data_IF_099322041295
#
_entry.id   IF_099322041295
#
_cell.length_a   1.000
_cell.length_b   1.000
_cell.length_c   1.000
_cell.angle_alpha   90.00
_cell.angle_beta   90.00
_cell.angle_gamma   90.00
#
_symmetry.space_group_name_H-M   'P 1'
#
loop_
_entity.id
_entity.type
_entity.pdbx_description
1 polymer ?
#
# COMPACT_ATOMS: atom_id res chain seq x y z
N UNK A 1 -4.51 4.30 20.88
CA UNK A 1 -4.80 2.66 20.74
C UNK A 1 -6.23 2.96 20.05
N UNK A 2 -5.96 2.54 18.74
CA UNK A 2 -7.60 2.75 17.86
C UNK A 2 -7.59 0.99 17.95
N UNK A 3 -8.88 1.07 18.27
CA UNK A 3 -9.51 -0.63 18.53
C UNK A 3 -9.32 -1.96 17.33
N UNK A 4 -9.30 -2.47 17.24
CA UNK A 4 -9.24 -3.45 16.05
C UNK A 4 -10.85 -3.48 15.42
N UNK A 5 -11.39 -3.17 15.81
CA UNK A 5 -13.33 -2.91 15.29
C UNK A 5 -13.21 -1.73 14.28
N UNK A 6 -12.28 -1.04 14.36
CA UNK A 6 -12.69 0.49 13.72
C UNK A 6 -11.95 0.32 11.92
N UNK A 7 -11.50 -0.66 11.90
CA UNK A 7 -10.75 -1.63 10.45
C UNK A 7 -11.16 -2.13 9.94
N UNK A 8 -12.81 -2.84 10.53
CA UNK A 8 -13.12 -4.10 9.42
C UNK A 8 -13.56 -3.67 8.28
N UNK A 9 -13.91 -2.04 7.90
CA UNK A 9 -14.27 -1.97 6.54
C UNK A 9 -12.91 -2.09 5.47
N UNK A 10 -11.77 -2.06 5.94
CA UNK A 10 -10.55 -2.44 4.98
C UNK A 10 -10.41 -4.22 4.96
N UNK A 11 -10.87 -4.97 5.49
CA UNK A 11 -10.83 -6.40 5.68
C UNK A 11 -11.88 -7.33 5.05
N UNK A 12 -12.54 -6.30 3.65
CA UNK A 12 -14.09 -6.95 2.44
C UNK A 12 -12.91 -8.00 1.49
N UNK A 13 -12.93 -9.20 2.09
CA UNK A 13 -12.54 -10.44 1.02
C UNK A 13 -13.09 -10.44 -0.09
N UNK A 14 -13.13 -9.27 -1.28
CA UNK A 14 -13.39 -9.59 -2.58
C UNK A 14 -12.82 -11.03 -3.16
N UNK A 15 -12.52 -11.47 -4.12
CA UNK A 15 -12.00 -12.61 -5.04
C UNK A 15 -10.95 -12.06 -5.40
N UNK A 16 -10.10 -11.69 -4.61
CA UNK A 16 -8.98 -10.77 -4.93
C UNK A 16 -7.74 -11.84 -5.49
N UNK A 17 -7.09 -10.73 -6.43
CA UNK A 17 -6.00 -11.78 -7.06
C UNK A 17 -4.76 -12.02 -5.65
N UNK A 18 -3.98 -13.30 -5.57
CA UNK A 18 -3.45 -13.66 -4.44
C UNK A 18 -1.70 -13.46 -5.12
N UNK A 19 -1.83 -12.58 -6.17
CA UNK A 19 -0.10 -12.58 -6.51
C UNK A 19 0.06 -11.36 -7.26
N UNK A 20 1.03 -10.94 -6.58
CA UNK A 20 2.39 -9.82 -7.26
C UNK A 20 2.92 -10.36 -8.64
N UNK A 21 1.86 -10.39 -9.34
CA UNK A 21 2.36 -10.94 -10.95
C UNK A 21 2.95 -12.38 -10.15
N UNK A 22 4.43 -12.85 -10.06
CA UNK A 22 4.50 -14.32 -10.22
C UNK A 22 4.99 -14.45 -8.90
N UNK A 23 4.84 -13.84 -7.53
CA UNK A 23 5.06 -13.60 -5.99
C UNK A 23 3.89 -13.99 -5.62
N UNK A 24 3.53 -14.59 -4.90
CA UNK A 24 2.37 -14.54 -3.70
C UNK A 24 2.62 -14.12 -2.65
N UNK A 25 0.91 -13.39 -2.13
CA UNK A 25 0.78 -12.80 -0.86
C UNK A 25 1.15 -13.43 -0.04
N UNK A 26 1.41 -12.70 1.16
CA UNK A 26 1.26 -13.77 2.57
C UNK A 26 1.45 -12.87 3.53
N UNK A 27 1.31 -11.43 3.13
CA UNK A 27 1.26 -10.54 4.49
C UNK A 27 -0.17 -10.12 4.21
N UNK A 28 -0.88 -9.21 5.24
CA UNK A 28 -2.01 -8.73 5.72
C UNK A 28 -2.39 -8.21 4.89
N UNK A 29 -3.80 -8.28 3.72
CA UNK A 29 -4.13 -7.80 2.74
C UNK A 29 -4.85 -6.33 2.69
N UNK A 30 -4.39 -5.62 2.28
CA UNK A 30 -5.34 -4.13 2.46
C UNK A 30 -5.68 -3.50 0.69
N UNK A 31 -6.70 -3.07 0.67
CA UNK A 31 -6.94 -2.13 -0.66
C UNK A 31 -6.09 -0.97 -0.68
N UNK A 32 -5.66 -0.77 -2.26
CA UNK A 32 -4.98 0.90 -2.54
C UNK A 32 -5.76 1.67 -2.99
N UNK A 33 -6.13 2.69 -2.22
CA UNK A 33 -6.30 3.94 -2.40
C UNK A 33 -6.65 4.57 -3.44
N UNK A 34 -5.43 3.90 -4.83
CA UNK A 34 -5.02 4.58 -6.57
C UNK A 34 -5.67 3.70 -7.10
N UNK A 35 -5.74 2.26 -7.22
CA UNK A 35 -6.32 1.07 -8.25
C UNK A 35 -7.44 0.30 -7.49
N UNK A 36 -7.78 0.65 -6.24
CA UNK A 36 -8.48 -0.37 -5.40
C UNK A 36 -8.98 -1.76 -5.71
N UNK A 37 -7.49 -2.15 -5.86
CA UNK A 37 -6.65 -3.44 -6.09
C UNK A 37 -6.37 -4.08 -4.37
N UNK A 38 -6.44 -5.28 -3.45
CA UNK A 38 -6.02 -5.38 -2.92
C UNK A 38 -3.97 -5.53 -2.60
N UNK A 39 -3.50 -5.81 -2.35
CA UNK A 39 -2.40 -5.50 -1.88
C UNK A 39 -2.13 -6.16 -0.49
N UNK A 40 -0.76 -6.91 -0.43
CA UNK A 40 -0.38 -7.01 1.20
C UNK A 40 1.25 -6.08 0.75
N UNK A 41 1.75 -5.85 0.01
CA UNK A 41 3.18 -5.21 0.00
C UNK A 41 2.80 -3.50 -0.40
N UNK A 42 2.97 -2.63 0.09
CA UNK A 42 2.69 -1.37 -0.18
C UNK A 42 4.37 -0.17 -0.18
N UNK A 43 4.58 0.51 -0.51
CA UNK A 43 5.41 1.63 -0.87
C UNK A 43 5.09 2.91 0.08
N UNK A 44 5.75 3.13 1.16
CA UNK A 44 5.63 3.96 1.83
C UNK A 44 6.80 5.00 1.54
N UNK A 45 6.55 6.55 1.40
CA UNK A 45 7.62 7.40 1.87
C UNK A 45 7.48 7.98 3.03
N UNK A 46 7.98 9.06 3.47
CA UNK A 46 8.16 9.47 4.83
C UNK A 46 7.26 10.66 5.52
N UNK A 47 5.88 10.56 4.77
CA UNK A 47 4.53 11.25 4.59
C UNK A 47 3.48 10.29 5.09
N UNK A 48 4.35 9.05 5.50
CA UNK A 48 3.25 7.49 6.07
C UNK A 48 2.30 7.27 5.17
N UNK A 49 1.82 7.86 3.77
CA UNK A 49 0.69 7.51 3.34
C UNK A 49 1.08 6.10 2.48
N UNK A 50 0.64 5.23 3.05
CA UNK A 50 0.78 3.98 2.06
C UNK A 50 0.11 3.86 0.19
N UNK A 51 1.07 3.43 -0.46
CA UNK A 51 0.45 2.82 -2.00
C UNK A 51 1.35 1.71 -2.38
N UNK A 52 0.14 0.75 -3.24
CA UNK A 52 0.70 -0.52 -3.16
C UNK A 52 1.90 -0.43 -4.40
N UNK A 53 2.36 -1.02 -4.46
CA UNK A 53 3.72 -1.67 -4.76
C UNK A 53 3.77 -0.86 -6.55
N UNK A 54 2.32 -1.43 -7.13
CA UNK A 54 2.36 -1.65 -8.53
C UNK A 54 1.87 0.33 -8.62
N UNK A 55 1.39 0.80 -8.09
CA UNK A 55 0.94 2.24 -7.95
C UNK A 55 1.89 2.81 -7.29
N UNK A 56 2.93 2.65 -6.82
CA UNK A 56 4.13 3.16 -6.15
C UNK A 56 5.39 3.48 -7.63
N UNK A 57 5.49 1.92 -8.35
CA UNK A 57 6.35 2.00 -9.69
C UNK A 57 5.79 2.66 -10.69
N UNK A 58 4.59 2.76 -11.05
CA UNK A 58 3.77 3.47 -12.09
C UNK A 58 4.35 5.08 -11.73
N UNK A 59 3.67 5.51 -10.39
CA UNK A 59 4.12 7.16 -10.50
C UNK A 59 5.68 6.96 -10.61
N UNK A 60 6.59 6.56 -9.74
CA UNK A 60 7.43 6.86 -9.95
C UNK A 60 8.64 6.60 -10.74
N UNK A 61 8.40 5.79 -11.59
CA UNK A 61 9.23 4.97 -12.52
C UNK A 61 8.73 5.57 -14.03
N UNK A 62 7.65 5.32 -14.21
CA UNK A 62 6.70 5.20 -15.09
C UNK A 62 7.02 6.98 -15.38
N UNK A 63 5.63 7.55 -14.92
CA UNK A 63 5.60 9.07 -14.54
C UNK A 63 6.30 10.10 -14.31
N UNK A 64 7.38 9.61 -13.52
CA UNK A 64 8.49 10.37 -12.78
C UNK A 64 7.92 11.10 -12.34
N UNK A 65 7.12 10.95 -11.38
CA UNK A 65 6.67 11.69 -9.94
C UNK A 65 7.04 11.54 -8.74
N UNK A 66 7.88 12.42 -7.75
CA UNK A 66 8.02 12.30 -6.27
C UNK A 66 7.26 12.73 -5.93
N UNK A 67 6.15 13.93 -5.86
CA UNK A 67 5.40 13.67 -5.22
C UNK A 67 4.42 12.82 -4.58
N UNK A 68 3.64 12.80 -3.12
CA UNK A 68 2.59 12.03 -3.02
C UNK A 68 1.61 11.84 -3.63
N UNK A 69 0.47 11.00 -3.82
CA UNK A 69 -0.51 11.07 -4.82
C UNK A 69 -1.64 12.20 -3.68
N UNK A 70 -1.64 11.47 -2.12
CA UNK A 70 -2.55 12.04 -1.17
C UNK A 70 -2.14 13.33 -0.52
N UNK A 71 -0.99 13.56 -0.13
CA UNK A 71 -0.75 15.02 0.41
C UNK A 71 0.11 16.02 -0.07
N UNK A 72 0.57 15.18 -1.53
CA UNK A 72 1.72 16.43 -2.05
C UNK A 72 3.48 16.71 -1.74
N UNK A 73 3.47 16.30 -0.84
CA UNK A 73 4.73 16.43 -0.13
C UNK A 73 5.98 15.62 -1.01
N UNK A 74 6.47 16.34 -1.57
CA UNK A 74 7.84 15.33 -2.21
C UNK A 74 8.53 14.00 -1.12
N UNK A 75 8.62 13.47 -2.03
CA UNK A 75 8.76 12.08 -1.74
C UNK A 75 10.20 11.65 -2.16
N UNK A 76 11.43 11.89 -1.68
CA UNK A 76 12.51 11.68 -2.16
C UNK A 76 12.66 10.06 -2.55
N UNK A 77 12.71 9.36 -0.51
CA UNK A 77 13.19 8.21 -0.50
C UNK A 77 11.80 7.18 -0.60
N UNK A 78 11.30 6.22 -1.07
CA UNK A 78 10.05 4.85 -0.44
C UNK A 78 10.61 3.57 -0.83
N UNK A 79 10.12 3.39 0.50
CA UNK A 79 10.69 1.55 1.06
C UNK A 79 9.21 0.95 0.81
N UNK A 80 9.25 -0.58 0.21
CA UNK A 80 8.14 -1.49 0.19
C UNK A 80 8.28 -1.98 1.61
N UNK A 81 7.14 -2.29 2.38
CA UNK A 81 6.86 -3.04 3.44
C UNK A 81 5.54 -3.88 3.11
N UNK A 82 5.66 -4.93 3.53
CA UNK A 82 4.16 -5.66 4.20
C UNK A 82 3.54 -5.16 5.16
N UNK A 83 2.04 -5.09 4.79
CA UNK A 83 1.05 -4.53 5.55
C UNK A 83 0.74 -4.91 7.14
N UNK A 84 1.26 -6.10 7.37
CA UNK A 84 1.10 -6.99 8.84
C UNK A 84 2.21 -6.10 9.13
N UNK A 85 3.43 -5.32 8.92
CA UNK A 85 4.20 -4.90 9.81
C UNK A 85 4.23 -3.41 10.45
N UNK A 86 2.86 -2.71 10.10
CA UNK A 86 2.79 -1.18 10.86
C UNK A 86 2.04 -1.33 11.86
N UNK A 87 1.42 -2.43 12.60
CA UNK A 87 0.67 -2.26 13.82
C UNK A 87 1.14 -3.54 15.18
N UNK A 88 1.88 -3.36 14.87
CA UNK A 88 3.57 -4.41 15.94
C UNK A 88 4.24 -3.47 17.04
N UNK A 89 3.77 -2.13 16.72
CA UNK A 89 4.38 -1.37 17.54
C UNK A 89 3.19 -0.03 18.23
#
# INVERSE_FOLDING_TARGET
>A
MMSLDECKHLLNIAPGRSHHGRIKMEGAIMECDICCRESDLFAIGECLHPLCMECGIRLRILSKTDSCPKCRATIETVRVRCFGFFCRD
#
